data_IF_995726209755
#
_entry.id   IF_995726209755
#
_cell.length_a   1.000
_cell.length_b   1.000
_cell.length_c   1.000
_cell.angle_alpha   90.00
_cell.angle_beta   90.00
_cell.angle_gamma   90.00
#
_symmetry.space_group_name_H-M   'P 1'
#
loop_
_entity.id
_entity.type
_entity.pdbx_description
1 polymer ?
#
# COMPACT_ATOMS: atom_id res chain seq x y z
N UNK A 1 -4.73 -7.67 22.13
CA UNK A 1 -4.16 -6.51 21.41
C UNK A 1 -5.44 -6.34 20.41
N UNK A 2 -5.82 -4.73 20.78
CA UNK A 2 -6.78 -3.98 19.63
C UNK A 2 -6.65 -3.93 18.33
N UNK A 3 -7.72 -4.17 17.84
CA UNK A 3 -7.51 -4.00 15.76
C UNK A 3 -6.96 -2.90 15.13
N UNK A 4 -6.93 -1.26 16.46
CA UNK A 4 -5.80 -0.34 16.14
C UNK A 4 -4.74 -0.87 15.99
N UNK A 5 -3.76 -1.43 16.92
CA UNK A 5 -2.73 -2.06 17.28
C UNK A 5 -2.40 -2.74 16.16
N UNK A 6 -3.16 -3.65 15.76
CA UNK A 6 -2.75 -4.97 14.76
C UNK A 6 -2.57 -3.96 13.15
N UNK A 7 -3.49 -2.84 13.25
CA UNK A 7 -3.78 -2.12 12.24
C UNK A 7 -2.41 -1.10 11.89
N UNK A 8 -1.85 -0.70 12.80
CA UNK A 8 -0.42 0.47 13.35
C UNK A 8 0.70 -0.94 12.68
N UNK A 9 1.10 -1.98 13.47
CA UNK A 9 1.76 -2.93 13.35
C UNK A 9 1.92 -3.88 11.79
N UNK A 10 0.59 -4.03 10.99
CA UNK A 10 0.96 -3.61 10.07
C UNK A 10 1.11 -3.09 8.99
N UNK A 11 1.07 -1.60 9.51
CA UNK A 11 1.70 -0.19 8.53
C UNK A 11 3.07 -0.37 8.73
N UNK A 12 3.74 -0.96 9.80
CA UNK A 12 5.31 -1.05 9.77
C UNK A 12 5.78 -2.03 8.88
N UNK A 13 5.24 -3.07 9.11
CA UNK A 13 5.12 -4.14 8.53
C UNK A 13 5.38 -3.87 7.20
N UNK A 14 4.15 -3.62 6.43
CA UNK A 14 4.07 -3.23 5.01
C UNK A 14 4.53 -2.16 4.46
N UNK A 15 5.32 -1.36 5.22
CA UNK A 15 6.02 -0.41 4.89
C UNK A 15 7.60 -0.75 4.59
N UNK A 16 8.21 -1.57 5.75
CA UNK A 16 9.41 -2.02 6.12
C UNK A 16 9.85 -3.12 4.86
N UNK A 17 9.12 -4.13 4.89
CA UNK A 17 9.12 -5.42 4.05
C UNK A 17 9.54 -4.81 2.23
N UNK A 18 8.75 -3.68 1.55
CA UNK A 18 8.64 -3.76 0.54
C UNK A 18 9.71 -2.80 0.62
N UNK A 19 10.19 -1.81 1.50
CA UNK A 19 11.53 -0.50 1.51
C UNK A 19 12.74 -1.43 1.33
N UNK A 20 12.92 -2.98 2.34
CA UNK A 20 14.12 -3.70 2.50
C UNK A 20 14.60 -3.69 0.77
N UNK A 21 13.74 -4.32 0.15
CA UNK A 21 13.75 -4.89 -1.13
C UNK A 21 14.16 -3.79 -1.97
N UNK A 22 13.16 -2.69 -2.29
CA UNK A 22 13.88 -1.34 -3.02
C UNK A 22 15.29 -0.83 -2.56
N UNK A 23 15.14 -0.53 -1.27
CA UNK A 23 17.13 -0.76 -0.61
C UNK A 23 18.05 -0.96 -1.50
N UNK A 24 18.40 -2.56 -1.55
CA UNK A 24 18.95 -3.28 -2.14
C UNK A 24 18.64 -3.29 -3.73
N UNK A 25 17.81 -3.06 -4.31
CA UNK A 25 17.45 -2.85 -5.93
C UNK A 25 18.29 -1.35 -5.80
N UNK A 26 18.17 -0.43 -5.07
CA UNK A 26 19.12 0.95 -5.71
C UNK A 26 20.34 1.26 -4.83
N UNK A 27 20.75 0.15 -3.75
CA UNK A 27 22.01 0.06 -3.85
C UNK A 27 22.87 -0.27 -5.15
N UNK A 28 22.19 -1.62 -5.68
CA UNK A 28 22.56 -2.22 -6.69
C UNK A 28 22.65 -1.73 -7.79
N UNK A 29 21.87 -1.32 -8.24
CA UNK A 29 21.55 -0.33 -9.82
C UNK A 29 21.20 1.04 -9.58
N UNK A 30 21.61 1.66 -8.39
CA UNK A 30 21.27 3.00 -8.50
C UNK A 30 19.83 3.82 -8.73
N UNK A 31 19.49 4.76 -9.04
CA UNK A 31 18.28 5.52 -9.24
C UNK A 31 17.97 5.35 -10.78
N UNK A 32 17.94 3.78 -10.57
CA UNK A 32 17.21 3.60 -12.41
C UNK A 32 15.94 3.00 -12.17
N UNK A 33 15.03 4.00 -12.23
CA UNK A 33 13.22 3.81 -12.42
C UNK A 33 12.93 2.67 -13.83
N UNK A 34 13.72 3.03 -14.31
CA UNK A 34 13.03 2.22 -15.78
C UNK A 34 13.23 0.60 -15.53
N UNK A 35 14.93 0.70 -15.19
CA UNK A 35 15.28 -0.78 -14.85
C UNK A 35 14.17 -0.96 -13.51
N UNK A 36 13.69 -0.38 -12.53
CA UNK A 36 13.14 -1.11 -11.18
C UNK A 36 11.14 -1.15 -11.68
N UNK A 37 10.61 -0.54 -13.25
CA UNK A 37 9.72 -0.84 -13.59
C UNK A 37 9.54 -2.31 -14.60
N UNK A 38 10.74 -2.10 -15.48
CA UNK A 38 10.71 -3.67 -15.97
C UNK A 38 10.70 -4.91 -15.04
N UNK A 39 11.52 -4.46 -14.09
CA UNK A 39 11.48 -5.73 -12.74
C UNK A 39 10.81 -6.53 -12.45
N UNK A 40 9.25 -5.61 -12.10
CA UNK A 40 8.04 -5.33 -11.73
C UNK A 40 7.61 -6.76 -12.33
N UNK A 41 7.65 -6.70 -13.64
CA UNK A 41 6.95 -7.64 -14.16
C UNK A 41 7.36 -8.50 -15.43
N UNK A 42 8.50 -9.47 -14.76
CA UNK A 42 9.45 -10.23 -15.58
C UNK A 42 8.83 -11.70 -16.28
N UNK A 43 7.61 -11.96 -15.39
CA UNK A 43 7.29 -13.22 -15.88
C UNK A 43 5.69 -13.01 -16.03
N UNK A 44 4.96 -14.35 -16.42
CA UNK A 44 3.68 -13.71 -16.65
C UNK A 44 2.70 -14.29 -14.61
N UNK A 45 3.55 -14.66 -14.34
CA UNK A 45 2.88 -14.74 -13.23
C UNK A 45 2.98 -13.82 -12.43
N UNK A 46 4.22 -13.25 -12.42
CA UNK A 46 4.48 -11.60 -11.62
C UNK A 46 3.33 -10.38 -12.59
N UNK A 47 3.35 -10.37 -13.94
CA UNK A 47 2.30 -9.86 -14.24
C UNK A 47 0.53 -10.45 -13.83
N UNK A 48 0.32 -11.45 -13.70
CA UNK A 48 -0.82 -11.26 -13.46
C UNK A 48 -0.69 -10.50 -11.53
N UNK A 49 0.22 -10.99 -10.81
CA UNK A 49 -0.23 -10.49 -9.60
C UNK A 49 -0.04 -8.95 -9.36
N UNK A 50 0.41 -8.21 -10.26
CA UNK A 50 0.95 -6.98 -10.71
C UNK A 50 -0.69 -6.47 -10.80
N UNK A 51 -1.68 -6.78 -11.86
CA UNK A 51 -2.36 -6.83 -12.60
C UNK A 51 -3.81 -6.82 -11.26
N UNK A 52 -3.77 -7.95 -10.44
CA UNK A 52 -4.33 -8.52 -9.23
C UNK A 52 -4.11 -7.30 -8.51
N UNK A 53 -3.36 -6.98 -7.98
CA UNK A 53 -3.25 -5.50 -6.80
C UNK A 53 -3.53 -4.14 -7.21
N UNK A 54 -3.23 -4.49 -8.53
CA UNK A 54 -3.27 -2.98 -9.00
C UNK A 54 -5.14 -2.97 -9.47
N UNK A 55 -5.99 -3.92 -9.70
CA UNK A 55 -7.39 -3.71 -9.20
C UNK A 55 -7.90 -3.53 -8.33
N UNK A 56 -7.01 -4.54 -7.62
CA UNK A 56 -7.70 -4.41 -5.79
C UNK A 56 -7.61 -3.10 -5.34
N UNK A 57 -6.15 -2.37 -5.13
CA UNK A 57 -6.31 -0.49 -5.47
C UNK A 57 -7.04 0.07 -5.57
N UNK A 58 -7.97 0.23 -7.18
CA UNK A 58 -8.50 0.86 -7.86
C UNK A 58 -9.67 0.56 -6.40
N UNK A 59 -10.81 -0.78 -6.77
CA UNK A 59 -11.88 -1.48 -5.75
C UNK A 59 -11.63 -0.83 -4.69
N UNK A 60 -10.54 -0.96 -3.66
CA UNK A 60 -10.15 -0.03 -2.61
C UNK A 60 -10.16 1.57 -2.41
N UNK A 61 -9.38 2.04 -3.23
CA UNK A 61 -9.83 3.44 -3.52
C UNK A 61 -10.97 4.03 -3.50
N UNK A 62 -11.92 3.58 -4.37
CA UNK A 62 -13.41 3.72 -4.29
C UNK A 62 -14.17 3.60 -2.89
N UNK A 63 -13.77 2.00 -2.79
CA UNK A 63 -14.83 1.48 -1.69
C UNK A 63 -14.23 2.58 -0.19
N UNK A 64 -13.22 2.58 0.02
CA UNK A 64 -12.68 3.20 1.16
C UNK A 64 -12.81 4.95 1.29
N UNK A 65 -13.08 5.45 -0.03
CA UNK A 65 -13.33 6.85 -0.68
C UNK A 65 -15.20 7.09 0.31
N UNK A 66 -16.22 6.04 -0.08
CA UNK A 66 -17.31 5.76 0.12
C UNK A 66 -17.20 5.94 1.63
N UNK A 67 -17.01 4.78 2.11
CA UNK A 67 -16.46 4.29 3.39
C UNK A 67 -16.29 5.23 4.42
N UNK A 68 -15.45 6.10 4.02
CA UNK A 68 -14.57 7.21 4.85
C UNK A 68 -15.44 8.77 4.62
N UNK A 69 -16.04 9.17 3.91
CA UNK A 69 -17.26 9.51 3.92
C UNK A 69 -18.76 9.14 4.56
N UNK A 70 -18.93 8.13 4.83
CA UNK A 70 -20.21 7.58 5.52
C UNK A 70 -20.14 7.49 6.98
N UNK A 71 -19.23 7.22 7.23
CA UNK A 71 -18.30 7.10 8.93
C UNK A 71 -17.51 8.43 9.43
N UNK A 72 -17.57 9.28 8.54
CA UNK A 72 -16.67 10.56 8.55
C UNK A 72 -15.19 10.26 9.02
N UNK A 73 -14.53 9.27 8.75
CA UNK A 73 -12.96 9.12 8.54
C UNK A 73 -11.98 10.70 8.40
N UNK A 74 -11.22 10.78 9.04
CA UNK A 74 -10.38 12.13 8.86
C UNK A 74 -9.28 11.27 8.05
N UNK A 75 -8.94 12.25 7.52
CA UNK A 75 -7.30 12.29 6.69
C UNK A 75 -7.25 10.98 5.76
N UNK A 76 -8.59 10.48 5.37
CA UNK A 76 -8.28 9.38 3.98
C UNK A 76 -7.37 9.58 2.84
N UNK A 77 -7.27 10.74 2.53
CA UNK A 77 -6.09 11.33 1.73
C UNK A 77 -4.70 10.87 1.79
N UNK A 78 -4.48 10.37 3.34
CA UNK A 78 -3.29 10.29 3.64
C UNK A 78 -3.33 8.33 2.67
N UNK A 79 -4.38 7.66 2.20
CA UNK A 79 -4.33 6.62 1.55
C UNK A 79 -3.71 6.44 0.38
N UNK A 80 -3.80 7.71 -0.09
CA UNK A 80 -3.23 7.95 -1.38
C UNK A 80 -2.11 7.76 -1.99
N UNK A 81 -0.92 8.98 -0.99
CA UNK A 81 0.37 8.71 -1.00
C UNK A 81 0.52 7.44 -0.18
N UNK A 82 -0.40 6.60 0.54
CA UNK A 82 0.95 5.45 0.90
C UNK A 82 0.51 4.54 -0.09
N UNK A 83 -0.71 4.49 -1.08
CA UNK A 83 -0.40 3.71 -2.33
C UNK A 83 0.53 3.49 -3.18
N UNK A 84 0.32 4.94 -3.15
CA UNK A 84 2.24 5.11 -4.37
C UNK A 84 3.01 5.50 -3.75
N UNK A 85 4.02 5.56 -2.71
CA UNK A 85 4.88 5.27 -2.15
C UNK A 85 5.49 4.31 -1.48
N UNK A 86 4.15 3.45 -1.03
CA UNK A 86 4.82 1.75 -1.05
C UNK A 86 3.81 1.00 -1.62
N UNK A 87 2.54 1.17 -1.37
CA UNK A 87 1.68 0.01 -2.32
C UNK A 87 0.76 -0.60 -1.16
N UNK A 88 -0.40 -0.89 -1.85
CA UNK A 88 -1.13 -1.57 -1.21
C UNK A 88 -0.89 -2.56 -0.02
N UNK A 89 -0.05 -2.61 0.68
CA UNK A 89 0.42 -3.75 1.72
C UNK A 89 0.35 -2.15 2.52
N UNK A 90 0.60 -0.88 2.46
CA UNK A 90 0.43 0.27 3.87
C UNK A 90 -1.08 0.79 3.85
N UNK A 91 -1.56 0.93 2.53
CA UNK A 91 -2.14 1.87 2.34
C UNK A 91 -3.91 0.92 2.65
N UNK A 92 -3.85 -0.52 2.61
CA UNK A 92 -4.83 -1.15 3.80
C UNK A 92 -5.38 -0.87 5.30
N UNK A 93 -3.87 -1.53 6.04
CA UNK A 93 -4.13 -0.73 7.12
C UNK A 93 -3.82 0.56 7.99
N UNK A 94 -3.25 1.93 6.88
CA UNK A 94 -3.44 2.67 7.57
C UNK A 94 -4.37 3.34 7.28
N UNK A 95 -5.49 2.90 6.17
CA UNK A 95 -7.51 3.14 6.00
C UNK A 95 -7.77 2.54 7.39
N UNK A 96 -7.74 1.25 7.69
CA UNK A 96 -8.22 0.76 8.71
C UNK A 96 -7.96 0.82 10.31
N UNK A 97 -6.45 1.18 10.26
CA UNK A 97 -6.47 2.29 11.31
C UNK A 97 -6.88 3.69 11.65
N UNK A 98 -7.02 3.66 10.48
CA UNK A 98 -7.71 5.59 10.74
C UNK A 98 -9.56 5.43 10.93
N UNK A 99 -9.96 4.47 10.11
CA UNK A 99 -11.34 3.70 10.64
C UNK A 99 -11.35 3.98 12.19
N UNK A 100 -10.82 2.86 12.67
CA UNK A 100 -10.66 2.36 14.30
C UNK A 100 -10.72 3.89 15.26
N UNK A 101 -9.55 4.26 14.83
CA UNK A 101 -9.57 5.45 15.47
C UNK A 101 -10.43 6.45 15.38
N UNK A 102 -11.12 6.41 15.09
CA UNK A 102 -12.40 6.85 14.95
C UNK A 102 -13.79 6.76 15.84
N UNK A 103 -13.89 5.33 15.92
CA UNK A 103 -14.81 4.62 16.55
C UNK A 103 -14.72 4.35 18.03
#
# INVERSE_FOLDING_TARGET
MTLARFYLLMCLVGTLWPWIHFADFFSSHGADFALFFAQMTPTAVAKGLTVDISLSILVFWVWSFVDARQLSVRNWWLVLPATLCVGFSLALPLYLFLRESKA
#
